data_IF_982430445584
#
_entry.id   IF_982430445584
#
_cell.length_a   1.000
_cell.length_b   1.000
_cell.length_c   1.000
_cell.angle_alpha   90.00
_cell.angle_beta   90.00
_cell.angle_gamma   90.00
#
_symmetry.space_group_name_H-M   'P 1'
#
loop_
_entity.id
_entity.type
_entity.pdbx_description
1 polymer ?
#
# COMPACT_ATOMS: atom_id res chain seq x y z
N UNK A 1 -17.82 -69.66 79.07
CA UNK A 1 -16.77 -69.23 77.94
C UNK A 1 -17.68 -68.63 76.38
N UNK A 2 -18.15 -69.36 75.85
CA UNK A 2 -18.79 -69.24 74.54
C UNK A 2 -19.63 -67.94 74.80
N UNK A 3 -20.60 -68.05 75.48
CA UNK A 3 -21.61 -66.81 75.30
C UNK A 3 -20.88 -65.59 75.82
N UNK A 4 -19.85 -65.62 76.82
CA UNK A 4 -19.26 -64.42 76.76
C UNK A 4 -18.51 -63.53 75.44
N UNK A 5 -17.97 -64.76 74.69
CA UNK A 5 -17.23 -64.53 73.06
C UNK A 5 -18.25 -63.79 72.31
N UNK A 6 -19.77 -64.61 72.52
CA UNK A 6 -20.85 -64.08 71.35
C UNK A 6 -21.16 -62.75 71.58
N UNK A 7 -21.16 -62.21 73.01
CA UNK A 7 -21.07 -60.57 73.54
C UNK A 7 -20.29 -59.46 73.20
N UNK A 8 -18.87 -60.74 73.18
CA UNK A 8 -17.48 -59.51 72.92
C UNK A 8 -17.36 -59.20 71.64
N UNK A 9 -17.80 -60.02 70.39
CA UNK A 9 -17.22 -60.07 68.97
C UNK A 9 -18.45 -58.23 68.90
N UNK A 10 -19.40 -58.07 68.66
CA UNK A 10 -20.33 -57.28 67.85
C UNK A 10 -20.10 -56.04 68.76
N UNK A 11 -19.32 -55.94 70.49
CA UNK A 11 -19.31 -54.91 71.29
C UNK A 11 -18.32 -54.35 70.20
N UNK A 12 -16.95 -55.04 70.22
CA UNK A 12 -15.80 -55.00 69.80
C UNK A 12 -15.78 -54.54 68.22
N UNK A 13 -16.71 -54.78 67.75
CA UNK A 13 -16.97 -54.02 65.91
C UNK A 13 -18.09 -52.89 66.12
N UNK A 14 -18.96 -52.54 66.95
CA UNK A 14 -19.40 -50.96 66.84
C UNK A 14 -17.99 -50.63 67.78
N UNK A 15 -17.33 -50.48 68.42
CA UNK A 15 -15.95 -49.89 69.30
C UNK A 15 -15.23 -49.51 67.65
N UNK A 16 -14.84 -50.52 66.82
CA UNK A 16 -14.18 -50.28 65.67
C UNK A 16 -14.89 -49.28 64.45
N UNK A 17 -16.29 -49.04 64.16
CA UNK A 17 -16.80 -48.41 63.01
C UNK A 17 -16.61 -47.15 63.73
N UNK A 18 -16.92 -47.19 65.06
CA UNK A 18 -16.90 -45.36 66.21
C UNK A 18 -16.00 -44.72 65.96
N UNK A 19 -14.68 -45.37 65.57
CA UNK A 19 -13.64 -44.60 65.44
C UNK A 19 -12.78 -44.59 64.15
N UNK A 20 -13.56 -45.28 63.17
CA UNK A 20 -13.18 -45.40 61.61
C UNK A 20 -14.21 -44.22 60.82
N UNK A 21 -13.11 -43.81 60.37
CA UNK A 21 -13.47 -42.16 59.78
C UNK A 21 -13.68 -42.90 57.80
N UNK A 22 -14.74 -42.81 57.62
CA UNK A 22 -14.85 -43.23 56.17
C UNK A 22 -14.59 -42.14 55.35
N UNK A 23 -13.05 -41.97 54.24
CA UNK A 23 -13.40 -40.56 53.67
C UNK A 23 -13.90 -40.91 52.16
N UNK A 24 -14.77 -40.19 51.43
CA UNK A 24 -15.80 -40.35 50.42
C UNK A 24 -15.04 -39.18 49.63
N UNK A 25 -14.00 -39.78 48.75
CA UNK A 25 -13.64 -38.74 47.24
C UNK A 25 -14.04 -38.50 46.17
N UNK A 26 -14.74 -37.48 46.26
CA UNK A 26 -15.89 -37.50 44.52
C UNK A 26 -14.98 -36.71 43.80
N UNK A 27 -15.06 -37.32 42.65
CA UNK A 27 -14.09 -36.63 41.70
C UNK A 27 -14.61 -36.03 40.66
N UNK A 28 -14.23 -34.33 40.30
CA UNK A 28 -15.72 -33.83 39.70
C UNK A 28 -14.11 -33.74 38.44
N UNK A 29 -15.08 -33.97 36.79
CA UNK A 29 -14.01 -33.85 35.64
C UNK A 29 -14.43 -32.15 35.46
N UNK A 30 -13.67 -31.45 35.40
CA UNK A 30 -13.38 -29.64 34.97
C UNK A 30 -12.86 -29.54 34.22
N UNK A 31 -13.10 -29.53 33.10
CA UNK A 31 -13.00 -28.90 31.89
C UNK A 31 -12.79 -27.53 31.85
N UNK A 32 -11.19 -26.94 31.43
CA UNK A 32 -10.85 -25.36 30.86
C UNK A 32 -11.19 -25.22 29.71
N UNK A 33 -11.79 -24.73 29.23
CA UNK A 33 -11.98 -24.12 27.97
C UNK A 33 -11.38 -22.91 27.75
N UNK A 34 -10.68 -22.87 26.87
CA UNK A 34 -10.47 -20.83 27.17
C UNK A 34 -11.41 -20.43 26.40
N UNK A 35 -11.89 -19.20 26.57
CA UNK A 35 -12.91 -18.22 26.19
C UNK A 35 -12.15 -17.68 24.72
N UNK A 36 -11.05 -17.83 24.28
CA UNK A 36 -10.74 -16.77 23.16
C UNK A 36 -10.99 -18.09 21.67
N UNK A 37 -11.44 -17.43 20.80
CA UNK A 37 -11.90 -17.73 19.50
C UNK A 37 -10.56 -17.95 18.61
N UNK A 38 -10.33 -19.36 18.08
CA UNK A 38 -9.10 -18.93 17.52
C UNK A 38 -9.46 -18.54 15.96
N UNK A 39 -8.71 -16.66 15.68
CA UNK A 39 -8.81 -16.27 14.73
C UNK A 39 -8.11 -16.68 14.05
N UNK A 40 -7.27 -17.00 12.43
CA UNK A 40 -6.76 -17.37 11.79
C UNK A 40 -6.54 -15.83 10.82
N UNK A 41 -5.29 -15.32 11.35
CA UNK A 41 -4.73 -14.28 10.77
C UNK A 41 -4.18 -14.88 9.39
N UNK A 42 -4.80 -14.27 8.33
CA UNK A 42 -4.33 -14.89 6.70
C UNK A 42 -4.34 -13.47 6.36
N UNK A 43 -2.61 -13.81 5.70
CA UNK A 43 -2.86 -12.20 5.06
C UNK A 43 -3.26 -12.33 3.10
N UNK A 44 -4.13 -11.27 3.56
CA UNK A 44 -4.86 -11.35 2.12
C UNK A 44 -4.42 -11.33 0.97
N UNK A 45 -2.79 -11.04 1.08
CA UNK A 45 -2.11 -10.46 0.07
C UNK A 45 -0.68 -11.45 0.49
N UNK A 46 -0.90 -12.37 -0.92
CA UNK A 46 0.89 -13.29 -0.81
C UNK A 46 1.57 -12.31 -0.98
N UNK A 47 2.26 -12.23 -0.01
CA UNK A 47 3.53 -11.12 -0.07
C UNK A 47 4.88 -12.85 0.78
N UNK A 48 6.10 -12.55 0.20
CA UNK A 48 7.08 -13.50 1.35
C UNK A 48 7.14 -12.21 2.61
N UNK A 49 7.12 -13.29 3.65
CA UNK A 49 7.45 -13.30 4.93
C UNK A 49 8.93 -12.23 5.21
N UNK A 50 9.28 -11.81 5.07
CA UNK A 50 10.38 -11.30 5.69
C UNK A 50 11.36 -11.67 7.03
N UNK A 51 9.99 -11.50 8.26
CA UNK A 51 10.27 -11.46 9.51
C UNK A 51 9.03 -12.12 10.28
N UNK A 52 9.04 -12.96 10.93
CA UNK A 52 8.10 -13.39 11.93
C UNK A 52 8.99 -12.93 13.26
N UNK A 53 8.35 -12.03 14.28
CA UNK A 53 8.31 -11.48 15.02
C UNK A 53 7.73 -12.27 16.70
N UNK A 54 6.88 -13.38 15.97
CA UNK A 54 6.41 -13.85 17.44
C UNK A 54 6.63 -15.42 17.26
N UNK A 55 6.63 -16.26 18.19
CA UNK A 55 6.24 -17.60 18.68
C UNK A 55 4.97 -17.99 18.57
N UNK A 56 4.89 -19.82 18.47
CA UNK A 56 3.76 -20.08 18.58
C UNK A 56 3.77 -20.46 20.44
N UNK A 57 2.65 -19.91 21.20
CA UNK A 57 2.64 -19.84 22.56
C UNK A 57 2.86 -18.60 23.04
N UNK A 58 3.74 -17.58 22.42
CA UNK A 58 3.59 -15.94 22.34
C UNK A 58 2.38 -15.17 22.93
N UNK A 59 2.32 -14.97 24.15
CA UNK A 59 1.10 -13.55 24.42
C UNK A 59 1.12 -12.50 23.69
N UNK A 60 0.08 -11.89 22.67
CA UNK A 60 0.21 -10.58 22.19
C UNK A 60 -0.57 -9.86 22.37
N UNK A 61 -0.27 -8.76 22.09
CA UNK A 61 -1.55 -7.33 22.28
C UNK A 61 -2.07 -7.56 21.15
N UNK A 62 -3.17 -6.47 20.96
CA UNK A 62 -3.96 -5.63 20.02
C UNK A 62 -2.95 -4.73 19.38
N UNK A 63 -2.45 -4.81 18.44
CA UNK A 63 -1.93 -4.01 17.70
C UNK A 63 -0.28 -4.34 17.45
N UNK A 64 0.48 -5.36 17.93
CA UNK A 64 1.79 -5.92 18.31
C UNK A 64 1.79 -6.57 16.90
N UNK A 65 2.94 -6.10 15.94
CA UNK A 65 3.30 -6.53 14.63
C UNK A 65 3.95 -7.84 14.91
N UNK A 66 3.33 -8.84 14.27
CA UNK A 66 3.44 -10.07 14.51
C UNK A 66 4.91 -10.72 13.43
N UNK A 67 4.60 -9.97 12.31
CA UNK A 67 5.44 -10.24 10.59
C UNK A 67 5.45 -9.48 10.28
N UNK A 68 6.53 -8.88 9.40
CA UNK A 68 6.92 -8.13 8.61
C UNK A 68 7.09 -8.32 7.06
N UNK A 69 5.87 -8.38 6.27
CA UNK A 69 6.22 -8.99 4.80
C UNK A 69 7.21 -8.05 3.92
N UNK A 70 8.06 -8.76 3.39
CA UNK A 70 9.07 -8.08 2.48
C UNK A 70 8.31 -6.91 1.79
N UNK A 71 9.45 -5.91 2.30
CA UNK A 71 8.94 -4.32 1.65
C UNK A 71 9.53 -3.98 0.22
N UNK A 72 10.61 -4.85 -0.35
CA UNK A 72 10.92 -4.90 -1.77
C UNK A 72 10.17 -4.17 -2.94
N UNK A 73 9.71 -4.96 -2.84
CA UNK A 73 8.48 -4.98 -4.16
C UNK A 73 7.27 -3.98 -3.73
N UNK A 74 6.93 -3.51 -2.57
CA UNK A 74 5.71 -2.91 -2.23
C UNK A 74 6.73 -0.99 -2.49
N UNK A 75 7.74 -1.22 -1.76
CA UNK A 75 8.64 0.04 -1.92
C UNK A 75 8.88 0.21 -3.49
N UNK A 76 9.12 -0.30 -4.43
CA UNK A 76 9.60 -0.43 -5.54
C UNK A 76 8.32 0.29 -6.63
N UNK A 77 7.01 -0.22 -6.22
CA UNK A 77 6.25 0.10 -6.76
C UNK A 77 5.19 1.56 -6.17
N UNK A 78 5.66 1.98 -5.44
CA UNK A 78 5.13 3.60 -4.62
C UNK A 78 6.32 4.35 -5.34
N UNK A 79 7.68 3.89 -5.51
CA UNK A 79 8.68 5.08 -5.53
C UNK A 79 8.72 4.91 -7.49
N UNK A 80 7.76 3.75 -8.31
CA UNK A 80 7.86 4.00 -9.74
C UNK A 80 6.00 4.86 -10.09
N UNK A 81 5.45 5.01 -9.03
CA UNK A 81 4.03 5.33 -8.75
C UNK A 81 4.16 7.10 -8.53
N UNK A 82 4.89 7.38 -7.82
CA UNK A 82 5.74 8.63 -7.80
C UNK A 82 6.25 9.01 -8.77
N UNK A 83 7.08 8.28 -8.99
CA UNK A 83 7.53 8.95 -10.44
C UNK A 83 6.98 9.34 -10.83
N UNK A 84 6.00 8.52 -11.94
CA UNK A 84 4.75 8.76 -13.24
C UNK A 84 3.86 9.95 -12.60
N UNK A 85 3.40 10.25 -11.44
CA UNK A 85 2.78 11.31 -10.82
C UNK A 85 3.61 12.53 -11.35
N UNK A 86 4.57 12.68 -10.73
CA UNK A 86 5.33 13.83 -10.90
C UNK A 86 6.21 13.89 -12.52
N UNK A 87 6.17 12.93 -13.31
CA UNK A 87 6.34 13.11 -14.63
C UNK A 87 4.53 13.96 -15.62
N UNK A 88 3.62 13.06 -14.94
CA UNK A 88 2.47 13.41 -15.40
C UNK A 88 2.01 15.06 -15.46
N UNK A 89 2.36 15.19 -13.76
CA UNK A 89 2.40 16.80 -13.37
C UNK A 89 2.79 17.80 -14.06
N UNK A 90 4.15 17.37 -14.76
CA UNK A 90 5.08 18.29 -15.09
C UNK A 90 4.73 18.22 -16.78
N UNK A 91 4.14 17.26 -17.41
CA UNK A 91 3.24 17.22 -18.60
C UNK A 91 2.56 18.01 -18.89
N UNK A 92 1.29 18.14 -17.74
CA UNK A 92 0.03 18.48 -17.39
C UNK A 92 0.52 20.65 -17.75
N UNK A 93 1.43 20.74 -16.43
CA UNK A 93 2.15 21.76 -16.94
C UNK A 93 2.68 22.55 -17.57
N UNK A 94 3.68 21.55 -18.77
CA UNK A 94 3.74 22.35 -20.01
C UNK A 94 2.88 22.27 -20.58
N UNK A 95 1.67 21.41 -21.11
CA UNK A 95 0.73 21.37 -21.64
C UNK A 95 -0.31 22.59 -21.50
N UNK A 96 -0.72 22.96 -20.57
CA UNK A 96 -1.28 23.96 -20.19
C UNK A 96 -0.35 25.14 -20.56
N UNK A 97 0.65 25.58 -20.24
CA UNK A 97 1.48 26.38 -21.07
C UNK A 97 1.39 27.25 -22.32
N UNK A 98 1.71 25.62 -22.74
CA UNK A 98 1.41 25.92 -24.63
C UNK A 98 0.05 26.25 -25.23
N UNK A 99 -0.80 25.28 -24.47
CA UNK A 99 -2.41 25.77 -24.89
C UNK A 99 -3.01 27.13 -24.99
N UNK A 100 -2.26 27.55 -23.35
CA UNK A 100 -2.76 29.48 -23.25
C UNK A 100 -1.27 30.33 -23.61
N UNK A 101 -0.34 30.01 -24.03
CA UNK A 101 0.36 30.40 -24.46
C UNK A 101 0.93 31.22 -23.56
N UNK A 102 0.91 30.67 -22.02
CA UNK A 102 1.26 31.26 -21.28
C UNK A 102 3.00 31.32 -20.60
N UNK A 103 3.28 31.45 -19.28
CA UNK A 103 4.85 31.92 -18.87
C UNK A 103 4.60 29.61 -18.18
N UNK A 104 5.72 29.07 -18.60
CA UNK A 104 5.74 27.57 -18.00
C UNK A 104 5.46 28.22 -16.31
N UNK A 105 4.69 27.66 -15.45
CA UNK A 105 4.80 27.55 -14.24
C UNK A 105 4.96 26.31 -13.22
N UNK A 106 4.99 25.63 -12.75
CA UNK A 106 5.19 24.28 -12.00
C UNK A 106 4.76 24.34 -10.99
N UNK A 107 3.84 23.49 -10.13
CA UNK A 107 3.22 22.98 -8.89
C UNK A 107 4.38 23.04 -8.18
N UNK A 108 4.56 23.41 -6.79
CA UNK A 108 5.50 23.06 -5.66
C UNK A 108 5.63 21.88 -5.41
N UNK A 109 4.90 20.59 -5.67
CA UNK A 109 4.87 19.52 -5.25
C UNK A 109 6.51 18.95 -6.37
N UNK A 110 6.39 19.50 -7.00
CA UNK A 110 7.59 19.45 -8.41
C UNK A 110 9.15 20.04 -8.15
N UNK A 111 9.10 21.09 -7.21
CA UNK A 111 10.01 21.38 -6.42
C UNK A 111 11.38 20.65 -5.85
N UNK A 112 11.27 19.62 -5.83
CA UNK A 112 12.27 18.36 -5.41
C UNK A 112 13.32 17.82 -6.47
N UNK A 113 12.18 17.52 -7.59
CA UNK A 113 12.47 17.43 -8.98
C UNK A 113 12.67 18.05 -10.01
N UNK A 114 14.22 18.77 -9.59
CA UNK A 114 14.95 20.17 -10.20
C UNK A 114 15.05 19.53 -11.61
N UNK A 115 15.63 18.04 -12.12
CA UNK A 115 16.16 17.65 -13.23
C UNK A 115 14.66 17.76 -14.29
N UNK A 116 13.94 17.08 -13.48
CA UNK A 116 12.43 16.79 -14.65
C UNK A 116 12.17 18.25 -15.06
N UNK A 117 12.00 19.04 -13.79
CA UNK A 117 11.69 20.94 -14.37
C UNK A 117 12.63 21.06 -15.57
N UNK A 118 13.67 20.95 -15.04
CA UNK A 118 14.42 21.51 -16.30
C UNK A 118 14.50 20.60 -17.50
N UNK A 119 14.24 19.50 -17.68
CA UNK A 119 14.04 18.82 -19.07
C UNK A 119 12.61 19.19 -19.29
N UNK A 120 11.86 19.20 -18.90
CA UNK A 120 10.33 20.13 -19.64
C UNK A 120 10.76 21.70 -19.60
N UNK A 121 11.39 22.15 -19.15
CA UNK A 121 11.39 23.17 -19.57
C UNK A 121 12.44 23.50 -20.65
N UNK A 122 13.16 22.88 -20.91
CA UNK A 122 14.31 22.99 -22.14
C UNK A 122 12.92 22.20 -23.50
N UNK A 123 11.77 21.24 -23.31
CA UNK A 123 11.57 21.23 -23.99
C UNK A 123 10.21 22.03 -24.54
N UNK A 124 9.66 22.59 -23.53
CA UNK A 124 9.06 23.78 -23.85
C UNK A 124 9.59 24.40 -25.14
N UNK A 125 10.93 25.18 -24.45
CA UNK A 125 11.47 26.14 -25.23
C UNK A 125 11.61 26.03 -26.33
N UNK A 126 12.40 24.61 -26.65
CA UNK A 126 12.50 23.94 -28.41
C UNK A 126 11.24 23.71 -28.74
N UNK A 127 10.14 23.50 -28.65
CA UNK A 127 8.96 23.36 -29.26
C UNK A 127 8.62 24.63 -30.00
N UNK A 128 8.76 25.59 -28.47
CA UNK A 128 8.07 26.97 -29.28
C UNK A 128 8.97 27.59 -30.28
N UNK A 129 9.94 27.57 -29.75
CA UNK A 129 11.29 27.90 -31.09
C UNK A 129 10.88 27.14 -32.69
N UNK A 130 10.37 26.05 -32.79
CA UNK A 130 10.18 24.85 -33.90
C UNK A 130 8.60 25.89 -34.54
N UNK A 131 7.98 25.77 -33.42
CA UNK A 131 6.63 26.97 -34.14
C UNK A 131 6.99 28.27 -34.67
N UNK A 132 7.67 28.93 -34.13
CA UNK A 132 7.94 29.95 -35.01
C UNK A 132 8.52 30.42 -35.60
N UNK A 133 9.54 29.11 -35.64
CA UNK A 133 10.35 29.10 -37.00
C UNK A 133 9.46 28.62 -38.15
N UNK A 134 8.55 27.50 -38.17
CA UNK A 134 7.69 27.11 -39.21
C UNK A 134 6.24 28.51 -39.62
N UNK A 135 6.30 29.08 -38.48
CA UNK A 135 5.11 30.09 -38.72
C UNK A 135 6.06 30.85 -39.95
N UNK A 136 7.23 31.28 -39.28
CA UNK A 136 7.65 32.20 -40.10
C UNK A 136 8.33 31.64 -41.67
N UNK A 137 8.60 30.73 -41.53
CA UNK A 137 8.40 30.22 -43.20
C UNK A 137 7.31 29.83 -44.14
N UNK A 138 6.39 29.62 -43.35
CA UNK A 138 5.10 30.14 -44.00
C UNK A 138 4.38 31.20 -44.47
N UNK A 139 4.66 32.44 -43.68
CA UNK A 139 4.49 33.27 -44.25
C UNK A 139 5.69 34.24 -45.24
N UNK A 140 6.93 33.74 -45.29
CA UNK A 140 7.95 34.19 -46.14
C UNK A 140 7.28 33.32 -47.52
N UNK A 141 7.04 32.26 -47.43
CA UNK A 141 6.37 31.65 -48.67
C UNK A 141 5.09 32.30 -49.53
N UNK A 142 4.13 32.42 -48.48
CA UNK A 142 3.19 33.65 -48.56
C UNK A 142 3.60 34.75 -49.28
N UNK A 143 4.26 35.60 -49.03
CA UNK A 143 4.90 36.63 -49.15
C UNK A 143 5.66 36.18 -50.53
N UNK A 144 6.40 35.34 -50.81
CA UNK A 144 6.78 35.20 -52.58
C UNK A 144 5.37 35.14 -53.34
N UNK A 145 4.55 34.08 -52.59
CA UNK A 145 3.23 33.66 -53.80
C UNK A 145 2.64 35.05 -54.35
N UNK A 146 2.35 36.05 -53.22
CA UNK A 146 1.60 36.92 -53.43
C UNK A 146 2.61 38.10 -54.69
N UNK A 147 4.14 38.20 -54.45
CA UNK A 147 5.04 38.58 -55.15
C UNK A 147 4.72 38.30 -56.43
N UNK A 148 4.92 36.84 -56.80
CA UNK A 148 4.37 35.84 -58.21
C UNK A 148 3.25 36.51 -58.65
N UNK A 149 2.09 36.46 -58.17
CA UNK A 149 0.62 36.96 -58.78
C UNK A 149 0.67 38.52 -58.77
N UNK A 150 1.37 39.02 -58.04
CA UNK A 150 1.38 40.45 -58.60
C UNK A 150 2.48 40.87 -59.97
N UNK A 151 3.20 40.32 -60.47
CA UNK A 151 4.33 40.08 -61.17
C UNK A 151 2.98 39.34 -62.55
N UNK A 152 2.70 38.41 -62.45
CA UNK A 152 1.80 37.86 -63.13
C UNK A 152 0.56 38.38 -63.70
N UNK A 153 -0.02 38.98 -62.88
CA UNK A 153 -1.45 39.38 -63.05
C UNK A 153 -1.56 40.55 -64.11
N UNK A 154 -0.67 41.35 -64.04
CA UNK A 154 -1.20 42.46 -65.07
C UNK A 154 -0.09 42.08 -67.14
N UNK A 155 0.25 40.88 -66.71
CA UNK A 155 0.63 40.33 -68.24
C UNK A 155 -0.15 39.49 -68.71
N UNK A 156 -1.68 38.81 -67.80
CA UNK A 156 -2.31 38.25 -68.15
C UNK A 156 -3.73 39.20 -68.42
N UNK A 157 -4.05 40.40 -68.06
CA UNK A 157 -4.58 41.31 -68.37
C UNK A 157 -4.14 42.41 -69.69
N UNK A 158 -3.17 41.93 -69.78
CA UNK A 158 -3.20 42.82 -71.26
C UNK A 158 -2.87 42.23 -72.33
N UNK A 159 -2.95 41.12 -72.59
CA UNK A 159 -2.68 40.32 -73.51
C UNK A 159 -4.11 39.82 -74.03
#
# INVERSE_FOLDING_TARGET
RVARALVALPLLLIHWDSLSQLDEVTTGSGKVIPSSHEQVIQSLEGGIIHSLMVREGDIVERGQQLAQLDRTKTESSVLESESRLNAAMATAARLNAEVNDTALTFPAELDDDVELVKQETALYQSRRESLEKGLAGLRQGADLVQRELALTRPLVTQG
#
